data_IF_445141800914
#
_entry.id   IF_445141800914
#
_cell.length_a   1.000
_cell.length_b   1.000
_cell.length_c   1.000
_cell.angle_alpha   90.00
_cell.angle_beta   90.00
_cell.angle_gamma   90.00
#
_symmetry.space_group_name_H-M   'P 1'
#
loop_
_entity.id
_entity.type
_entity.pdbx_description
1 polymer ?
#
# COMPACT_ATOMS: atom_id res chain seq x y z
N UNK A 1 -26.96 19.16 6.88
CA UNK A 1 -25.37 19.02 6.94
C UNK A 1 -25.35 18.11 6.03
N UNK A 2 -23.99 17.97 5.23
CA UNK A 2 -23.84 16.71 4.19
C UNK A 2 -23.24 15.79 5.79
N UNK A 3 -23.81 15.35 6.08
CA UNK A 3 -23.12 13.88 7.08
C UNK A 3 -21.82 13.34 5.88
N UNK A 4 -20.70 13.62 6.05
CA UNK A 4 -19.82 12.72 5.95
C UNK A 4 -20.11 11.09 6.38
N UNK A 5 -20.14 10.17 4.70
CA UNK A 5 -20.60 8.60 5.58
C UNK A 5 -19.34 8.56 6.18
N UNK A 6 -19.95 7.68 7.46
CA UNK A 6 -19.04 7.36 8.25
C UNK A 6 -18.59 6.00 8.16
N UNK A 7 -17.39 5.43 8.23
CA UNK A 7 -16.48 4.54 7.35
C UNK A 7 -17.33 3.21 8.62
N UNK A 8 -17.27 2.24 7.86
CA UNK A 8 -17.80 0.65 8.94
C UNK A 8 -16.56 0.35 9.46
N UNK A 9 -17.02 -0.58 10.42
CA UNK A 9 -15.55 -0.83 10.97
C UNK A 9 -14.92 -2.20 10.12
N UNK A 10 -15.81 -2.73 8.67
CA UNK A 10 -15.11 -3.44 7.71
C UNK A 10 -14.17 -2.72 7.07
N UNK A 11 -14.35 -1.37 6.75
CA UNK A 11 -13.53 -0.19 6.11
C UNK A 11 -12.63 -0.20 6.58
N UNK A 12 -12.52 0.33 7.70
CA UNK A 12 -11.19 0.18 8.65
C UNK A 12 -10.43 -0.88 9.06
N UNK A 13 -10.82 -2.29 8.98
CA UNK A 13 -10.39 -3.07 8.97
C UNK A 13 -9.54 -3.35 7.79
N UNK A 14 -10.02 -3.29 6.65
CA UNK A 14 -9.70 -3.40 5.37
C UNK A 14 -8.22 -2.26 4.71
N UNK A 15 -8.29 -1.31 5.22
CA UNK A 15 -7.40 -0.45 5.26
C UNK A 15 -6.14 -0.42 6.18
N UNK A 16 -6.27 -0.95 7.09
CA UNK A 16 -5.03 -2.07 8.48
C UNK A 16 -4.53 -2.99 7.52
N UNK A 17 -5.42 -3.32 6.97
CA UNK A 17 -4.86 -5.14 6.22
C UNK A 17 -4.47 -5.12 5.00
N UNK A 18 -4.74 -3.74 3.94
CA UNK A 18 -4.04 -2.83 3.20
C UNK A 18 -2.85 -2.63 3.51
N UNK A 19 -2.50 -1.59 4.31
CA UNK A 19 -1.11 -1.11 4.95
C UNK A 19 -0.38 -2.25 5.30
N UNK A 20 -0.33 -3.20 6.06
CA UNK A 20 0.46 -3.82 6.64
C UNK A 20 0.76 -4.86 4.84
N UNK A 21 -0.15 -5.31 4.15
CA UNK A 21 0.83 -5.93 2.75
C UNK A 21 1.67 -4.91 2.17
N UNK A 22 1.39 -3.66 2.20
CA UNK A 22 2.16 -2.90 1.67
C UNK A 22 3.30 -2.51 2.16
N UNK A 23 3.71 -2.72 3.45
CA UNK A 23 4.63 -2.50 4.45
C UNK A 23 5.37 -3.98 4.14
N UNK A 24 4.45 -5.11 4.09
CA UNK A 24 5.52 -6.81 4.11
C UNK A 24 6.25 -6.39 2.52
N UNK A 25 5.84 -5.76 1.42
CA UNK A 25 6.36 -5.59 0.22
C UNK A 25 7.35 -4.79 0.24
N UNK A 26 7.78 -3.92 1.00
CA UNK A 26 9.02 -3.26 1.39
C UNK A 26 9.87 -3.69 1.75
N UNK A 27 9.46 -4.79 2.87
CA UNK A 27 10.43 -5.85 4.25
C UNK A 27 10.83 -6.52 3.01
N UNK A 28 10.16 -7.38 2.17
CA UNK A 28 10.73 -8.07 1.41
C UNK A 28 11.52 -8.52 0.40
N UNK A 29 11.33 -6.52 -0.39
CA UNK A 29 12.05 -6.49 -1.06
C UNK A 29 13.59 -5.75 -0.61
N UNK A 30 13.54 -5.27 0.83
CA UNK A 30 14.10 -4.88 1.46
C UNK A 30 15.62 -6.11 2.10
N UNK A 31 14.83 -7.47 1.91
CA UNK A 31 16.26 -8.82 2.17
C UNK A 31 16.36 -8.64 1.04
N UNK A 32 16.10 -8.23 -0.24
CA UNK A 32 17.10 -8.78 -1.26
C UNK A 32 18.26 -7.30 -1.60
N UNK A 33 18.01 -6.19 -0.55
CA UNK A 33 19.15 -5.04 -0.61
C UNK A 33 18.29 -3.84 -0.08
N UNK A 34 18.89 -2.87 0.55
CA UNK A 34 18.69 -1.90 1.06
C UNK A 34 17.98 -1.18 0.16
N UNK A 35 18.74 -0.67 -1.05
CA UNK A 35 17.63 -0.23 -2.41
C UNK A 35 16.67 -0.75 -2.79
N UNK A 36 16.53 -2.12 -3.03
CA UNK A 36 15.36 -2.51 -3.06
C UNK A 36 14.24 -2.12 -2.32
N UNK A 37 14.45 -1.97 -1.06
CA UNK A 37 13.18 -1.49 0.04
C UNK A 37 13.31 -0.18 -0.22
N UNK A 38 14.10 0.64 -0.57
CA UNK A 38 13.88 2.39 -1.08
C UNK A 38 13.09 1.89 -2.10
N UNK A 39 13.20 1.43 -3.16
CA UNK A 39 12.73 1.66 -4.90
C UNK A 39 11.40 0.89 -4.59
N UNK A 40 10.97 -0.04 -3.58
CA UNK A 40 9.72 -0.72 -3.57
C UNK A 40 9.02 0.39 -2.71
N UNK A 41 9.34 1.02 -1.88
CA UNK A 41 8.76 2.40 -0.76
C UNK A 41 8.04 3.40 -2.14
N UNK A 42 9.33 3.74 -3.12
CA UNK A 42 8.61 4.45 -3.71
C UNK A 42 7.20 4.15 -4.98
N UNK A 43 7.17 3.02 -4.88
CA UNK A 43 6.27 2.08 -6.18
C UNK A 43 4.76 2.53 -5.24
N UNK A 44 5.31 1.96 -3.80
CA UNK A 44 4.02 2.12 -2.59
C UNK A 44 3.47 3.62 -2.85
N UNK A 45 4.62 4.56 -2.20
CA UNK A 45 3.89 5.88 -3.11
C UNK A 45 2.90 6.29 -4.11
N UNK A 46 3.80 5.77 -5.29
CA UNK A 46 3.47 5.45 -6.53
C UNK A 46 1.74 5.32 -6.63
N UNK A 47 1.77 3.89 -6.45
CA UNK A 47 0.38 3.32 -6.49
C UNK A 47 -0.59 4.30 -4.99
N UNK A 48 -0.18 4.89 -4.39
CA UNK A 48 -1.18 5.74 -2.81
C UNK A 48 -1.53 6.85 -3.48
N UNK A 49 -0.47 7.43 -4.62
CA UNK A 49 -0.74 9.02 -4.96
C UNK A 49 -1.24 8.84 -6.67
N UNK A 50 -1.42 7.49 -6.84
CA UNK A 50 -2.51 7.30 -8.18
C UNK A 50 -1.44 7.66 -9.69
N UNK A 51 -0.25 7.63 -9.25
CA UNK A 51 0.65 7.32 -10.26
C UNK A 51 1.12 5.89 -10.85
N UNK A 52 0.71 4.97 -10.23
CA UNK A 52 1.15 3.56 -10.86
C UNK A 52 -0.62 2.91 -10.66
N UNK A 53 -0.73 2.12 -11.36
CA UNK A 53 -1.73 1.20 -10.97
C UNK A 53 -1.71 0.26 -9.97
N UNK A 54 -2.77 -0.82 -9.86
CA UNK A 54 -2.60 -1.92 -9.29
C UNK A 54 -1.88 -3.48 -10.31
N UNK A 55 -2.26 -3.12 -11.20
CA UNK A 55 -1.61 -4.54 -12.40
C UNK A 55 0.00 -3.76 -12.32
N UNK A 56 0.37 -2.67 -12.72
CA UNK A 56 1.86 -2.51 -12.41
C UNK A 56 2.64 -2.06 -11.25
N UNK A 57 1.66 -1.89 -9.79
CA UNK A 57 2.37 -2.17 -8.63
C UNK A 57 2.62 -3.62 -8.50
N UNK A 58 1.37 -4.49 -9.45
CA UNK A 58 1.80 -6.22 -8.82
C UNK A 58 3.15 -6.60 -9.75
N UNK A 59 3.25 -6.19 -11.29
CA UNK A 59 4.60 -6.74 -11.69
C UNK A 59 5.69 -6.24 -11.19
N UNK A 60 6.23 -5.03 -10.55
CA UNK A 60 7.01 -4.51 -9.86
C UNK A 60 7.48 -5.34 -8.50
N UNK A 61 6.24 -5.30 -8.09
CA UNK A 61 6.12 -6.55 -6.57
C UNK A 61 6.98 -7.94 -7.35
N UNK A 62 6.49 -8.89 -7.87
CA UNK A 62 7.03 -9.90 -9.10
C UNK A 62 8.63 -9.67 -9.37
N UNK A 63 9.10 -8.75 -10.06
CA UNK A 63 9.86 -8.10 -10.31
C UNK A 63 10.92 -8.25 -9.23
N UNK A 64 10.59 -7.61 -8.03
CA UNK A 64 11.61 -7.62 -6.96
C UNK A 64 11.55 -8.66 -6.12
N UNK A 65 10.85 -9.48 -5.43
CA UNK A 65 10.79 -10.42 -4.55
C UNK A 65 10.19 -11.80 -5.10
N UNK A 66 9.89 -11.68 -6.70
CA UNK A 66 10.00 -13.02 -7.64
C UNK A 66 8.34 -13.55 -6.92
N UNK A 67 7.33 -12.96 -6.59
CA UNK A 67 6.02 -13.26 -6.53
C UNK A 67 5.05 -12.46 -6.80
N UNK A 68 3.86 -12.70 -7.04
CA UNK A 68 2.48 -11.90 -7.46
C UNK A 68 1.38 -11.89 -6.47
N UNK A 69 0.77 -11.19 -6.12
CA UNK A 69 -0.18 -11.15 -5.22
C UNK A 69 -1.38 -12.19 -5.68
N UNK A 70 -1.76 -12.82 -5.18
CA UNK A 70 -3.07 -13.85 -5.72
C UNK A 70 -4.07 -13.50 -5.20
N UNK A 71 -5.09 -13.57 -5.92
CA UNK A 71 -6.64 -13.27 -6.40
C UNK A 71 -7.25 -12.23 -5.18
N UNK A 72 -6.91 -12.83 -4.12
CA UNK A 72 -7.87 -12.62 -2.63
C UNK A 72 -7.14 -11.39 -2.26
N UNK A 73 -6.07 -11.33 -2.47
CA UNK A 73 -5.33 -10.04 -2.14
C UNK A 73 -5.19 -8.78 -3.24
N UNK A 74 -5.31 -9.10 -4.64
CA UNK A 74 -5.77 -8.34 -5.00
C UNK A 74 -7.30 -7.54 -5.16
N UNK A 75 -8.13 -8.09 -5.29
CA UNK A 75 -9.47 -8.03 -4.57
C UNK A 75 -9.60 -7.05 -3.32
N UNK A 76 -8.58 -7.26 -2.17
CA UNK A 76 -8.51 -6.39 -0.89
C UNK A 76 -7.99 -5.19 -1.32
N UNK A 77 -7.15 -5.19 -2.53
CA UNK A 77 -6.53 -3.84 -2.69
C UNK A 77 -7.65 -2.64 -3.54
N UNK A 78 -8.60 -4.00 -4.45
CA UNK A 78 -9.55 -2.63 -5.33
C UNK A 78 -10.60 -2.61 -4.62
N UNK A 79 -11.03 -3.36 -3.39
CA UNK A 79 -11.86 -2.87 -2.60
C UNK A 79 -11.58 -1.43 -1.68
N UNK A 80 -10.27 -1.68 -1.53
CA UNK A 80 -9.97 -0.54 -0.22
C UNK A 80 -8.49 0.36 -0.16
N UNK A 81 -8.25 0.45 -1.73
CA UNK A 81 -7.05 1.64 -2.02
C UNK A 81 -7.77 2.56 -2.43
N UNK A 82 -9.13 3.03 -2.71
CA UNK A 82 -10.17 4.25 -2.93
C UNK A 82 -9.92 4.43 -1.36
N UNK A 83 -10.29 3.83 -0.87
CA UNK A 83 -10.51 4.84 0.55
C UNK A 83 -8.85 5.23 1.10
N UNK A 84 -7.97 4.34 1.36
CA UNK A 84 -6.64 4.26 1.82
C UNK A 84 -6.03 5.57 0.86
N UNK A 85 -6.66 6.19 -0.30
CA UNK A 85 -6.10 6.77 -1.16
C UNK A 85 -6.58 8.15 -0.32
N UNK A 86 -7.86 8.63 -0.39
CA UNK A 86 -8.99 9.40 -0.18
C UNK A 86 -8.33 9.74 1.62
N UNK A 87 -8.31 8.83 2.50
CA UNK A 87 -7.44 9.10 3.83
C UNK A 87 -5.75 9.93 4.00
N UNK A 88 -5.40 9.43 2.88
CA UNK A 88 -3.73 9.56 2.46
C UNK A 88 -3.95 11.43 1.71
N UNK A 89 -4.49 11.71 1.23
CA UNK A 89 -4.62 12.81 0.19
C UNK A 89 -5.88 13.80 1.50
N UNK A 90 -6.28 13.06 2.60
CA UNK A 90 -6.94 14.43 3.27
C UNK A 90 -5.87 14.41 4.20
N UNK A 91 -4.74 14.24 4.14
CA UNK A 91 -3.72 14.23 5.73
C UNK A 91 -3.81 13.14 6.75
N UNK A 92 -5.52 12.40 7.14
CA UNK A 92 -5.63 11.74 7.87
C UNK A 92 -4.65 10.35 8.25
N UNK A 93 -4.24 9.73 6.99
CA UNK A 93 -3.28 8.49 6.47
C UNK A 93 -1.76 9.61 6.48
N UNK A 94 -0.81 8.86 7.18
CA UNK A 94 0.80 9.81 6.96
C UNK A 94 1.23 8.31 6.19
N UNK A 95 1.95 8.78 5.01
CA UNK A 95 2.17 7.68 3.89
C UNK A 95 3.14 7.08 4.89
N UNK A 96 4.21 8.16 5.50
CA UNK A 96 5.22 7.80 5.87
C UNK A 96 5.43 6.73 7.02
N UNK A 97 4.57 6.60 7.56
CA UNK A 97 4.11 6.00 8.55
C UNK A 97 4.16 4.52 8.05
N UNK A 98 3.90 3.91 6.64
CA UNK A 98 3.20 3.22 5.74
C UNK A 98 5.08 3.06 5.34
N UNK A 99 5.84 3.89 5.02
CA UNK A 99 6.96 3.80 4.33
C UNK A 99 8.46 3.49 5.74
N UNK A 100 8.73 4.81 6.59
CA UNK A 100 9.75 4.61 6.90
C UNK A 100 9.93 3.76 8.40
N UNK A 101 9.13 3.06 9.05
CA UNK A 101 8.98 1.88 9.84
C UNK A 101 9.27 1.06 9.20
N UNK A 102 9.22 0.82 7.78
CA UNK A 102 9.73 -0.59 7.13
C UNK A 102 10.98 -0.47 6.05
N UNK A 103 11.43 0.23 5.65
CA UNK A 103 12.37 1.07 5.14
C UNK A 103 13.61 0.40 5.84
N UNK A 104 13.58 1.06 7.66
CA UNK A 104 14.01 0.95 8.60
C UNK A 104 15.34 2.29 8.50
N UNK A 105 15.87 3.20 9.28
CA UNK A 105 16.93 3.55 9.61
C UNK A 105 17.75 2.89 10.04
#
# INVERSE_FOLDING_TARGET
>A
MEEYPSLSDTEIQGAQRLERILRMTIILARSHGHEQGVRMAKYVTKLIESQLTLPEYNIKVNEMVGQSFNPKVVELFEANLPHLRAEVLSGRLDIDRIIIKAVGQ
#
